data_IF_767778200052
#
_entry.id   IF_767778200052
#
_cell.length_a   1.000
_cell.length_b   1.000
_cell.length_c   1.000
_cell.angle_alpha   90.00
_cell.angle_beta   90.00
_cell.angle_gamma   90.00
#
_symmetry.space_group_name_H-M   'P 1'
#
loop_
_entity.id
_entity.type
_entity.pdbx_description
1 polymer ?
#
# COMPACT_ATOMS: atom_id res chain seq x y z
N UNK A 1 -1.28 -28.32 -14.10
CA UNK A 1 -1.44 -27.33 -14.50
C UNK A 1 -0.17 -26.18 -14.40
N UNK A 2 0.58 -25.41 -15.28
CA UNK A 2 1.52 -25.07 -15.36
C UNK A 2 1.70 -23.94 -14.65
N UNK A 3 3.24 -23.73 -14.31
CA UNK A 3 3.65 -22.51 -12.94
C UNK A 3 3.53 -21.14 -13.01
N UNK A 4 3.44 -21.23 -14.81
CA UNK A 4 3.36 -19.72 -15.33
C UNK A 4 1.76 -19.15 -15.06
N UNK A 5 1.06 -20.23 -15.14
CA UNK A 5 -0.14 -20.04 -14.74
C UNK A 5 -0.70 -18.84 -13.10
N UNK A 6 -0.27 -19.52 -12.63
CA UNK A 6 0.13 -19.53 -10.77
C UNK A 6 1.01 -18.25 -11.07
N UNK A 7 2.14 -17.89 -11.40
CA UNK A 7 2.49 -16.40 -11.51
C UNK A 7 1.75 -15.47 -12.12
N UNK A 8 1.03 -15.57 -13.27
CA UNK A 8 -0.15 -14.69 -14.09
C UNK A 8 -1.02 -14.57 -12.94
N UNK A 9 -1.40 -15.38 -12.42
CA UNK A 9 -3.12 -15.51 -11.28
C UNK A 9 -2.38 -14.19 -9.98
N UNK A 10 -0.75 -14.38 -9.84
CA UNK A 10 -0.49 -13.60 -8.83
C UNK A 10 -0.48 -11.93 -9.63
N UNK A 11 -0.10 -12.11 -10.63
CA UNK A 11 0.19 -10.62 -10.87
C UNK A 11 -1.47 -9.78 -11.11
N UNK A 12 -2.55 -10.60 -11.95
CA UNK A 12 -3.48 -10.51 -11.61
C UNK A 12 -4.13 -9.70 -10.58
N UNK A 13 -3.69 -10.71 -9.29
CA UNK A 13 -4.38 -10.42 -8.22
C UNK A 13 -3.88 -9.13 -7.93
N UNK A 14 -2.78 -8.67 -7.86
CA UNK A 14 -1.53 -7.92 -7.87
C UNK A 14 -2.13 -6.26 -8.62
N UNK A 15 -2.71 -6.61 -10.01
CA UNK A 15 -3.40 -5.74 -10.81
C UNK A 15 -4.26 -5.63 -9.87
N UNK A 16 -5.52 -6.14 -9.65
CA UNK A 16 -6.07 -5.57 -8.89
C UNK A 16 -6.36 -4.48 -8.08
N UNK A 17 -5.51 -5.01 -7.04
CA UNK A 17 -5.14 -4.02 -5.52
C UNK A 17 -4.55 -2.82 -5.96
N UNK A 18 -3.99 -2.48 -7.09
CA UNK A 18 -3.38 -1.31 -7.92
C UNK A 18 -4.37 -0.73 -8.46
N UNK A 19 -5.16 -1.00 -8.84
CA UNK A 19 -6.78 -0.69 -9.48
C UNK A 19 -7.34 0.18 -8.90
N UNK A 20 -7.61 -0.76 -7.66
CA UNK A 20 -8.01 0.02 -6.24
C UNK A 20 -7.62 1.01 -5.82
N UNK A 21 -6.11 0.93 -5.39
CA UNK A 21 -5.37 2.22 -4.84
C UNK A 21 -5.59 3.22 -5.71
N UNK A 22 -5.26 3.20 -7.46
CA UNK A 22 -5.83 4.50 -7.83
C UNK A 22 -6.56 5.20 -7.70
N UNK A 23 -8.19 4.49 -7.73
CA UNK A 23 -9.18 5.14 -7.44
C UNK A 23 -9.57 5.39 -5.91
N UNK A 24 -8.83 4.65 -5.15
CA UNK A 24 -8.76 5.48 -3.73
C UNK A 24 -8.06 6.82 -3.85
N UNK A 25 -6.74 7.03 -4.30
CA UNK A 25 -6.27 8.38 -4.99
C UNK A 25 -6.88 8.92 -5.45
N UNK A 26 -7.69 9.07 -5.88
CA UNK A 26 -8.43 10.00 -7.34
C UNK A 26 -9.63 10.38 -6.15
N UNK A 27 -10.44 9.68 -5.58
CA UNK A 27 -11.30 9.75 -4.46
C UNK A 27 -11.12 10.99 -3.58
N UNK A 28 -10.04 10.48 -3.00
CA UNK A 28 -8.85 11.59 -2.05
C UNK A 28 -8.89 12.68 -2.36
N UNK A 29 -8.36 12.90 -4.15
CA UNK A 29 -8.08 14.19 -4.15
C UNK A 29 -8.87 14.88 -4.66
N UNK A 30 -10.29 14.55 -4.61
CA UNK A 30 -11.46 15.32 -5.32
C UNK A 30 -12.03 15.66 -3.58
N UNK A 31 -11.96 14.94 -2.65
CA UNK A 31 -12.40 14.91 -0.83
C UNK A 31 -11.73 16.30 -0.49
N UNK A 32 -12.60 17.19 0.41
CA UNK A 32 -11.88 18.43 1.16
C UNK A 32 -11.54 17.54 2.41
N UNK A 33 -10.15 17.51 2.60
CA UNK A 33 -9.52 17.16 4.06
C UNK A 33 -10.85 16.90 5.12
N UNK A 34 -11.53 17.95 4.92
CA UNK A 34 -12.23 18.33 5.93
C UNK A 34 -12.07 18.79 7.45
N UNK A 35 -13.11 19.12 8.33
CA UNK A 35 -12.51 18.94 9.60
C UNK A 35 -12.54 17.71 10.59
N UNK A 36 -11.98 17.74 11.80
CA UNK A 36 -11.77 16.87 12.25
C UNK A 36 -13.42 15.90 12.92
N UNK A 37 -13.76 14.93 12.70
CA UNK A 37 -15.03 14.07 13.17
C UNK A 37 -15.73 14.58 11.72
N UNK A 38 -15.59 15.57 10.94
CA UNK A 38 -16.69 15.83 10.01
C UNK A 38 -16.35 14.39 9.38
N UNK A 39 -17.57 14.09 8.29
CA UNK A 39 -18.34 13.24 7.68
C UNK A 39 -17.48 12.99 6.35
N UNK A 40 -16.89 14.05 5.77
CA UNK A 40 -15.96 14.04 4.72
C UNK A 40 -14.33 13.35 5.46
N UNK A 41 -13.99 13.75 6.51
CA UNK A 41 -12.97 13.72 7.42
C UNK A 41 -12.90 12.08 7.33
N UNK A 42 -14.41 11.63 8.02
CA UNK A 42 -14.53 9.71 8.23
C UNK A 42 -14.30 9.25 6.76
N UNK A 43 -14.36 9.83 5.64
CA UNK A 43 -14.89 9.23 4.85
C UNK A 43 -13.08 9.30 3.92
N UNK A 44 -12.69 10.43 3.99
CA UNK A 44 -11.11 10.34 3.92
C UNK A 44 -10.11 9.23 4.70
N UNK A 45 -10.17 9.67 5.80
CA UNK A 45 -9.45 8.05 6.71
C UNK A 45 -9.71 6.66 6.68
N UNK A 46 -11.07 6.47 5.97
CA UNK A 46 -11.50 5.50 5.34
C UNK A 46 -10.52 5.14 4.15
N UNK A 47 -10.67 5.71 3.15
CA UNK A 47 -10.21 5.70 1.92
C UNK A 47 -8.84 5.72 2.38
N UNK A 48 -7.83 6.01 2.93
CA UNK A 48 -6.37 6.30 3.58
C UNK A 48 -5.84 4.78 3.90
N UNK A 49 -7.04 4.29 4.94
CA UNK A 49 -6.65 3.05 5.21
C UNK A 49 -6.98 1.99 4.00
N UNK A 50 -8.20 2.30 3.41
CA UNK A 50 -8.08 1.09 2.59
C UNK A 50 -7.23 0.93 1.85
N UNK A 51 -6.48 2.25 1.21
CA UNK A 51 -5.26 2.33 0.25
C UNK A 51 -3.84 1.63 0.69
N UNK A 52 -3.64 1.85 1.65
CA UNK A 52 -2.39 1.47 2.96
C UNK A 52 -2.61 -0.08 2.62
N UNK A 53 -3.89 -0.73 3.05
CA UNK A 53 -3.82 -2.26 3.20
C UNK A 53 -4.08 -2.73 1.85
N UNK A 54 -4.62 -2.45 0.82
CA UNK A 54 -4.80 -2.78 -0.53
C UNK A 54 -3.36 -2.43 -0.97
N UNK A 55 -2.56 -2.07 -1.03
CA UNK A 55 -0.98 -1.22 -1.37
C UNK A 55 -0.14 -2.40 -1.01
N UNK A 56 -0.94 -2.28 0.65
CA UNK A 56 0.28 -3.94 1.35
C UNK A 56 0.17 -5.24 0.88
N UNK A 57 -1.16 -5.26 0.46
CA UNK A 57 -1.04 -7.03 -0.47
C UNK A 57 -0.27 -7.03 -1.37
N UNK A 58 -0.01 -6.09 -2.32
CA UNK A 58 0.70 -6.22 -3.67
C UNK A 58 2.18 -6.98 -2.85
N UNK A 59 2.55 -6.36 -1.93
CA UNK A 59 4.03 -6.87 -1.61
C UNK A 59 3.83 -8.01 -0.51
N UNK A 60 3.43 -8.68 -0.45
CA UNK A 60 3.17 -9.90 1.01
C UNK A 60 3.22 -11.24 -0.25
N UNK A 61 3.28 -12.10 0.52
CA UNK A 61 3.40 -13.50 -0.11
C UNK A 61 2.36 -13.67 -0.12
N UNK A 62 1.80 -14.88 -1.50
CA UNK A 62 0.91 -15.62 -1.70
C UNK A 62 0.73 -16.74 -1.29
N UNK A 63 -0.63 -17.30 -0.56
CA UNK A 63 -0.56 -19.09 -0.47
C UNK A 63 -0.88 -19.02 -1.89
N UNK A 64 -0.52 -20.18 -2.40
CA UNK A 64 -0.86 -20.86 -3.69
C UNK A 64 -1.70 -21.87 -3.05
N UNK A 65 -2.48 -22.69 -3.47
CA UNK A 65 -3.46 -24.05 -3.50
C UNK A 65 -3.25 -24.58 -3.16
N UNK A 66 -1.44 -24.84 -4.54
CA UNK A 66 -0.79 -26.01 -4.81
C UNK A 66 0.65 -25.50 -4.02
N UNK A 67 1.23 -26.15 -3.13
CA UNK A 67 1.87 -25.90 -2.41
C UNK A 67 3.23 -26.15 -2.84
N UNK A 68 3.45 -26.70 -4.01
CA UNK A 68 4.70 -27.46 -4.94
C UNK A 68 4.83 -26.32 -5.73
N UNK A 69 4.27 -24.98 -5.73
CA UNK A 69 5.04 -23.97 -6.92
C UNK A 69 4.60 -22.65 -5.73
N UNK A 70 4.53 -22.71 -4.58
CA UNK A 70 4.48 -21.82 -3.75
C UNK A 70 6.06 -21.18 -3.95
N UNK A 71 6.94 -21.91 -3.89
CA UNK A 71 8.31 -21.24 -3.40
C UNK A 71 8.98 -20.38 -4.61
N UNK A 72 8.69 -20.87 -5.59
CA UNK A 72 9.38 -20.31 -7.13
C UNK A 72 8.10 -18.97 -7.22
N UNK A 73 6.81 -19.35 -7.41
CA UNK A 73 6.03 -17.79 -7.55
C UNK A 73 6.28 -17.18 -6.74
N UNK A 74 6.74 -17.29 -5.35
CA UNK A 74 6.94 -16.09 -4.57
C UNK A 74 8.09 -15.77 -4.79
N UNK A 75 9.29 -16.32 -5.11
CA UNK A 75 10.27 -15.93 -5.24
C UNK A 75 10.84 -14.77 -6.59
N UNK A 76 10.26 -15.66 -7.75
CA UNK A 76 9.89 -14.85 -9.15
C UNK A 76 9.17 -13.04 -8.95
N UNK A 77 8.05 -13.53 -7.93
CA UNK A 77 7.13 -12.33 -8.01
C UNK A 77 7.99 -11.14 -6.94
N UNK A 78 8.72 -11.86 -5.83
CA UNK A 78 9.72 -10.95 -5.24
C UNK A 78 10.46 -10.28 -6.06
N UNK A 79 10.84 -11.01 -6.78
CA UNK A 79 12.44 -10.60 -7.05
C UNK A 79 11.87 -9.36 -8.65
N UNK A 80 10.76 -9.57 -8.88
CA UNK A 80 9.96 -8.48 -9.66
C UNK A 80 9.42 -7.26 -8.98
N UNK A 81 8.51 -7.91 -7.89
CA UNK A 81 7.95 -6.46 -6.82
C UNK A 81 9.24 -5.61 -6.61
N UNK A 82 10.51 -5.68 -6.42
CA UNK A 82 12.13 -5.34 -6.10
C UNK A 82 12.14 -4.48 -7.21
N UNK A 83 12.36 -4.98 -8.27
CA UNK A 83 13.08 -4.55 -9.47
C UNK A 83 11.95 -3.41 -9.62
N UNK A 84 10.31 -3.42 -9.68
CA UNK A 84 9.97 -2.54 -10.08
C UNK A 84 9.62 -1.48 -8.80
N UNK A 85 9.88 -1.53 -7.80
CA UNK A 85 10.21 -0.32 -7.02
C UNK A 85 11.96 0.29 -7.27
N UNK A 86 12.68 -0.42 -7.66
CA UNK A 86 14.09 -0.11 -7.80
C UNK A 86 14.03 0.87 -8.91
N UNK A 87 13.41 0.82 -9.86
CA UNK A 87 12.81 1.36 -11.06
C UNK A 87 12.54 3.05 -11.01
N UNK A 88 11.95 3.38 -9.69
CA UNK A 88 10.89 4.60 -9.27
C UNK A 88 12.15 5.49 -8.76
N UNK A 89 11.98 6.47 -8.99
CA UNK A 89 12.34 7.96 -8.63
C UNK A 89 12.57 7.81 -7.30
N UNK A 90 13.92 7.91 -6.63
CA UNK A 90 14.18 8.07 -4.96
C UNK A 90 12.94 8.28 -4.07
N UNK A 91 12.47 10.05 -4.44
CA UNK A 91 11.11 9.90 -3.75
C UNK A 91 10.11 9.36 -3.66
N UNK A 92 9.67 8.30 -5.08
CA UNK A 92 8.30 7.57 -4.58
C UNK A 92 8.99 6.09 -3.87
N UNK A 93 9.94 5.55 -4.01
CA UNK A 93 10.96 4.72 -3.50
C UNK A 93 10.46 4.73 -2.00
N UNK A 94 11.00 6.15 -1.25
CA UNK A 94 10.49 6.54 -0.05
C UNK A 94 9.29 6.34 0.56
N UNK A 95 8.39 6.92 -0.54
CA UNK A 95 6.99 6.97 -0.14
C UNK A 95 6.55 5.35 -0.30
N UNK A 96 6.80 4.34 -0.84
CA UNK A 96 6.53 2.73 -0.94
C UNK A 96 6.80 2.46 0.40
N UNK A 97 8.59 2.46 1.12
CA UNK A 97 8.54 2.10 1.98
C UNK A 97 7.80 2.67 3.17
N UNK A 98 7.61 4.31 3.29
CA UNK A 98 6.38 4.59 4.29
C UNK A 98 4.92 3.99 4.20
N UNK A 99 4.83 4.03 3.33
CA UNK A 99 3.29 3.15 2.98
C UNK A 99 3.49 1.61 3.64
N UNK A 100 4.11 1.15 3.25
CA UNK A 100 4.49 -0.48 3.77
C UNK A 100 4.82 -0.49 5.10
N UNK A 101 5.64 0.71 6.11
CA UNK A 101 5.16 0.97 7.12
C UNK A 101 4.30 1.24 7.65
N UNK A 102 3.27 2.00 7.25
CA UNK A 102 2.21 2.45 7.72
C UNK A 102 1.28 1.33 8.00
N UNK A 103 1.60 0.37 6.80
CA UNK A 103 0.65 -1.08 7.03
C UNK A 103 1.20 -1.86 8.15
N UNK A 104 2.47 -2.22 8.07
CA UNK A 104 2.47 -3.23 8.88
C UNK A 104 2.08 -2.61 10.76
N UNK A 105 2.62 -1.25 10.59
CA UNK A 105 2.18 -0.43 11.67
C UNK A 105 0.15 -0.70 11.83
N UNK A 106 -0.42 -0.81 10.82
CA UNK A 106 -1.72 -0.69 10.78
C UNK A 106 -1.81 -2.03 11.71
N UNK A 107 -1.40 -3.24 11.26
CA UNK A 107 -1.65 -4.48 11.45
C UNK A 107 -1.14 -4.66 13.22
N UNK A 108 0.40 -4.15 13.33
CA UNK A 108 -0.01 -4.33 14.56
C UNK A 108 -0.45 -3.55 15.80
N UNK A 109 -1.11 -2.68 15.18
CA UNK A 109 -2.31 -1.61 16.08
C UNK A 109 -3.11 -2.33 16.67
N UNK A 110 -3.77 -3.47 17.03
CA UNK A 110 -4.24 -4.33 18.18
C UNK A 110 -3.50 -3.94 19.47
N UNK A 111 -2.04 -3.61 19.14
CA UNK A 111 -1.31 -2.93 20.06
C UNK A 111 -1.25 -1.69 20.74
N UNK A 112 -1.54 -1.60 22.02
CA UNK A 112 -1.13 -0.20 22.22
C UNK A 112 0.31 0.71 22.30
N UNK A 113 0.99 0.21 22.29
CA UNK A 113 2.42 0.49 22.19
C UNK A 113 3.24 1.18 21.06
N UNK A 114 2.00 0.98 19.66
CA UNK A 114 2.42 1.79 19.00
C UNK A 114 1.94 3.54 18.93
N UNK A 115 1.24 3.50 20.03
CA UNK A 115 0.84 4.98 20.03
C UNK A 115 2.05 5.30 20.70
N UNK A 116 2.88 4.94 21.31
CA UNK A 116 4.55 5.92 21.57
C UNK A 116 4.06 7.35 22.65
N UNK A 117 3.45 6.61 23.80
CA UNK A 117 2.94 8.01 24.84
C UNK A 117 3.96 8.16 25.33
N UNK A 118 4.64 9.31 25.29
CA UNK A 118 5.72 9.94 25.61
C UNK A 118 5.05 11.13 26.68
N UNK A 119 5.66 11.08 27.73
CA UNK A 119 5.66 12.52 28.55
C UNK A 119 6.85 13.10 28.43
N UNK A 120 6.72 14.49 27.82
CA UNK A 120 7.02 15.86 27.80
C UNK A 120 6.57 17.07 28.92
N UNK A 121 7.87 17.09 29.65
CA UNK A 121 7.28 18.43 31.17
C UNK A 121 6.30 18.12 31.54
N UNK A 122 5.40 16.86 32.30
CA UNK A 122 4.30 16.37 32.83
C UNK A 122 3.12 16.92 32.32
N UNK A 123 3.11 17.00 31.19
CA UNK A 123 2.09 17.27 30.00
C UNK A 123 1.68 15.66 28.98
N UNK A 124 0.48 15.74 29.12
CA UNK A 124 0.41 14.77 28.16
C UNK A 124 0.40 15.09 26.91
N UNK A 125 1.39 14.77 25.68
CA UNK A 125 1.24 15.47 24.44
C UNK A 125 -0.26 15.18 23.67
N UNK A 126 -1.13 16.26 23.44
CA UNK A 126 -2.85 16.77 23.08
C UNK A 126 -2.96 15.49 22.12
N UNK A 127 -1.84 15.35 21.25
CA UNK A 127 -2.16 14.01 19.73
C UNK A 127 -0.89 12.93 20.19
N UNK A 128 -1.33 11.73 20.58
CA UNK A 128 -0.67 10.67 19.96
C UNK A 128 -0.06 10.57 18.44
N UNK A 129 1.16 10.33 18.20
CA UNK A 129 1.85 10.11 16.98
C UNK A 129 0.23 9.03 16.07
N UNK A 130 -0.27 9.74 15.54
CA UNK A 130 -0.99 8.70 14.52
C UNK A 130 -0.80 8.05 13.31
N UNK A 131 -0.49 7.34 13.41
CA UNK A 131 -0.34 6.89 12.34
C UNK A 131 -0.28 6.73 11.13
N UNK A 132 -1.97 6.53 11.34
CA UNK A 132 -3.41 7.35 10.93
C UNK A 132 -3.35 8.57 9.81
N UNK A 133 -2.76 9.32 10.42
CA UNK A 133 -2.88 10.68 10.20
C UNK A 133 -2.85 10.43 8.40
N UNK A 134 -4.01 10.83 7.40
CA UNK A 134 -4.35 10.78 6.48
C UNK A 134 -2.92 11.95 5.40
N UNK A 135 -2.68 11.03 4.09
CA UNK A 135 -1.93 12.29 3.69
C UNK A 135 -2.12 13.34 3.05
N UNK A 136 -1.54 14.19 2.93
CA UNK A 136 -2.14 15.44 2.62
C UNK A 136 -2.24 15.40 0.63
N UNK A 137 -3.05 16.42 -0.04
CA UNK A 137 -3.40 16.07 -1.50
C UNK A 137 -1.82 16.09 -2.25
N UNK A 138 -0.45 16.52 -1.69
CA UNK A 138 0.67 16.20 -2.77
C UNK A 138 1.36 14.88 -2.16
N UNK A 139 1.26 14.66 -1.24
CA UNK A 139 1.22 13.04 -0.70
C UNK A 139 0.02 11.89 -1.65
N UNK A 140 -0.95 12.75 -1.66
CA UNK A 140 -2.14 11.56 -2.46
C UNK A 140 -1.37 11.75 -3.82
N UNK A 141 -1.13 12.90 -4.25
CA UNK A 141 -0.59 12.94 -5.78
C UNK A 141 0.55 11.93 -6.00
N UNK A 142 1.57 11.64 -4.82
CA UNK A 142 2.73 11.03 -4.86
C UNK A 142 2.11 9.50 -5.53
N UNK A 143 1.60 9.16 -4.36
CA UNK A 143 0.91 7.76 -4.14
C UNK A 143 0.26 7.43 -5.07
N UNK A 144 -0.87 8.27 -6.56
CA UNK A 144 -1.44 7.65 -7.45
C UNK A 144 -0.12 8.30 -8.21
N UNK A 145 0.86 8.75 -8.65
CA UNK A 145 1.98 8.27 -9.81
C UNK A 145 2.62 7.45 -9.07
N UNK A 146 2.71 6.94 -8.09
CA UNK A 146 3.47 5.69 -8.16
C UNK A 146 2.66 4.54 -8.13
N UNK A 147 1.32 4.61 -7.80
CA UNK A 147 0.35 3.46 -8.64
C UNK A 147 -0.27 3.63 -9.84
N UNK A 148 0.13 4.48 -10.47
CA UNK A 148 0.15 4.09 -11.75
C UNK A 148 1.62 3.78 -12.83
N UNK A 149 2.21 4.30 -12.08
CA UNK A 149 4.06 3.88 -12.24
C UNK A 149 3.93 1.87 -12.48
N UNK A 150 3.45 2.03 -11.13
CA UNK A 150 3.87 0.16 -10.68
C UNK A 150 2.44 -0.61 -11.64
N UNK A 151 1.05 0.02 -11.80
CA UNK A 151 0.44 -0.61 -12.77
C UNK A 151 0.81 -0.83 -13.96
N UNK A 152 1.28 -0.11 -14.88
CA UNK A 152 2.47 0.18 -15.96
C UNK A 152 3.18 -1.55 -16.04
N UNK A 153 4.00 -1.33 -15.05
CA UNK A 153 5.15 -2.44 -14.57
C UNK A 153 4.36 -3.81 -14.80
N UNK A 154 2.94 -4.12 -14.15
CA UNK A 154 2.45 -5.13 -13.92
C UNK A 154 2.14 -5.71 -14.95
N UNK A 155 1.14 -4.72 -16.04
CA UNK A 155 0.51 -4.77 -17.21
C UNK A 155 1.62 -4.95 -18.35
N UNK A 156 2.73 -4.75 -17.89
CA UNK A 156 4.16 -5.33 -19.11
C UNK A 156 4.28 -6.73 -18.48
N UNK A 157 4.64 -7.32 -17.15
CA UNK A 157 4.89 -8.61 -17.11
C UNK A 157 4.07 -9.67 -17.19
N UNK A 158 2.49 -8.90 -17.17
CA UNK A 158 1.41 -9.90 -17.45
C UNK A 158 1.62 -9.94 -19.12
N UNK A 159 1.95 -9.01 -20.04
CA UNK A 159 1.60 -9.39 -21.73
C UNK A 159 2.98 -9.88 -21.77
N UNK A 160 4.01 -10.77 -20.96
CA UNK A 160 5.33 -11.24 -21.37
C UNK A 160 5.04 -12.51 -20.59
N UNK A 161 4.39 -13.03 -19.81
CA UNK A 161 4.12 -14.34 -19.61
C UNK A 161 2.81 -14.55 -19.36
N UNK A 162 2.21 -13.94 -20.23
CA UNK A 162 0.56 -14.68 -20.62
C UNK A 162 1.14 -14.59 -22.52
#
# INVERSE_FOLDING_TARGET
>A
MSKQIHYYDRLTMALDDLLMCKEYCKIMLKLPLGEALSEERTVYEALFVAFVVSYGRVFKFSNTVYPAHKKEVNENFRKFIKDMISKQEKKLQKLSERILEKRDTAIAHSDAGSRNYQHYNNSTPCISYNPYYPYDYKEVSLALKLTENLIGDIVNEQNRVG
#
